data_IF_792947664876
#
_entry.id   IF_792947664876
#
_cell.length_a   1.000
_cell.length_b   1.000
_cell.length_c   1.000
_cell.angle_alpha   90.00
_cell.angle_beta   90.00
_cell.angle_gamma   90.00
#
_symmetry.space_group_name_H-M   'P 1'
#
loop_
_entity.id
_entity.type
_entity.pdbx_description
1 polymer ?
#
# COMPACT_ATOMS: atom_id res chain seq x y z
N UNK A 1 3.70 16.81 47.97
CA UNK A 1 3.68 17.72 47.76
C UNK A 1 5.16 17.68 46.49
N UNK A 2 5.18 17.56 45.54
CA UNK A 2 3.83 17.62 44.65
C UNK A 2 4.25 16.33 43.28
N UNK A 3 3.57 16.12 42.81
CA UNK A 3 2.66 14.79 41.65
C UNK A 3 3.01 15.79 40.47
N UNK A 4 3.98 15.61 39.48
CA UNK A 4 4.10 16.14 38.04
C UNK A 4 3.68 14.73 37.32
N UNK A 5 2.20 15.23 37.23
CA UNK A 5 1.63 13.92 35.82
C UNK A 5 2.54 14.59 34.51
N UNK A 6 3.33 13.78 33.48
CA UNK A 6 3.60 14.38 32.16
C UNK A 6 2.44 14.56 31.28
N UNK A 7 0.90 14.06 31.60
CA UNK A 7 -0.07 14.07 30.72
C UNK A 7 -0.64 15.07 30.49
N UNK A 8 -0.08 15.99 30.59
CA UNK A 8 -0.99 17.15 30.53
C UNK A 8 0.08 18.75 29.36
N UNK A 9 0.91 17.75 28.82
CA UNK A 9 2.35 18.95 27.67
C UNK A 9 2.26 18.56 26.30
N UNK A 10 0.66 17.54 25.89
CA UNK A 10 0.96 17.12 24.24
C UNK A 10 -0.90 17.71 23.99
N UNK A 11 -0.29 19.27 23.26
CA UNK A 11 -1.54 19.64 22.95
C UNK A 11 -2.39 19.22 21.89
N UNK A 12 -3.64 19.66 22.05
CA UNK A 12 -4.65 19.21 20.98
C UNK A 12 -3.89 19.34 19.46
N UNK A 13 -3.38 20.13 19.44
CA UNK A 13 -2.84 20.62 17.87
C UNK A 13 -1.73 19.70 17.70
N UNK A 14 -1.20 18.82 18.13
CA UNK A 14 -0.37 17.40 17.74
C UNK A 14 -1.21 15.82 17.20
N UNK A 15 -2.39 16.00 17.56
CA UNK A 15 -3.74 15.32 17.47
C UNK A 15 -4.41 15.76 16.13
N UNK A 16 -4.23 16.52 16.16
CA UNK A 16 -5.18 17.75 14.75
C UNK A 16 -4.28 17.01 13.52
N UNK A 17 -2.80 17.13 13.61
CA UNK A 17 -1.86 17.31 12.21
C UNK A 17 -1.59 15.91 12.12
N UNK A 18 -1.81 15.40 12.63
CA UNK A 18 -1.33 13.42 12.47
C UNK A 18 -2.73 12.65 12.13
N UNK A 19 -4.00 13.69 12.52
CA UNK A 19 -5.23 13.17 11.67
C UNK A 19 -5.44 13.50 10.29
N UNK A 20 -4.93 15.09 10.33
CA UNK A 20 -5.06 15.66 8.77
C UNK A 20 -3.81 14.69 7.60
N UNK A 21 -2.77 14.60 8.42
CA UNK A 21 -1.72 13.51 7.64
C UNK A 21 -2.47 11.99 7.20
N UNK A 22 -2.99 11.21 8.50
CA UNK A 22 -3.94 10.34 7.65
C UNK A 22 -4.55 10.39 6.93
N UNK A 23 -5.69 11.43 7.12
CA UNK A 23 -6.57 11.71 5.89
C UNK A 23 -6.17 11.36 4.17
N UNK A 24 -4.86 12.21 4.29
CA UNK A 24 -4.42 12.52 2.65
C UNK A 24 -3.80 11.33 2.33
N UNK A 25 -3.47 10.04 2.99
CA UNK A 25 -3.40 8.83 2.96
C UNK A 25 -4.75 8.10 2.35
N UNK A 26 -5.68 8.19 2.48
CA UNK A 26 -6.84 7.37 2.71
C UNK A 26 -8.15 8.23 1.81
N UNK A 27 -7.97 9.41 1.30
CA UNK A 27 -8.70 10.24 0.63
C UNK A 27 -8.99 11.78 0.70
N UNK A 28 -8.46 11.87 2.38
CA UNK A 28 -8.60 13.46 2.59
C UNK A 28 -9.84 13.67 2.72
N UNK A 29 -10.99 13.12 2.48
CA UNK A 29 -12.72 13.69 2.52
C UNK A 29 -13.16 12.88 3.70
N UNK A 30 -13.73 13.85 4.98
CA UNK A 30 -14.53 13.40 6.24
C UNK A 30 -15.93 14.23 5.36
N UNK A 31 -16.70 12.93 5.02
CA UNK A 31 -18.05 13.69 4.40
C UNK A 31 -19.29 13.19 5.09
N UNK A 32 -20.15 14.00 4.82
CA UNK A 32 -21.25 13.25 5.85
C UNK A 32 -22.35 12.64 4.84
N UNK A 33 -23.75 12.36 5.07
CA UNK A 33 -24.83 12.13 4.86
C UNK A 33 -24.73 10.66 3.32
N UNK A 34 -25.33 10.75 1.98
CA UNK A 34 -25.25 10.18 0.98
C UNK A 34 -23.92 9.65 0.74
N UNK A 35 -22.67 10.89 0.50
CA UNK A 35 -21.89 11.00 0.15
C UNK A 35 -20.98 9.77 0.83
N UNK A 36 -20.98 9.62 2.56
CA UNK A 36 -20.61 9.13 3.51
C UNK A 36 -20.77 7.42 3.14
N UNK A 37 -21.90 7.45 3.27
CA UNK A 37 -22.21 5.87 2.75
C UNK A 37 -22.17 5.34 1.55
N UNK A 38 -22.00 6.26 0.16
CA UNK A 38 -20.89 5.94 -1.18
C UNK A 38 -19.61 5.59 -0.81
N UNK A 39 -19.11 6.22 0.02
CA UNK A 39 -17.27 6.05 0.59
C UNK A 39 -17.63 5.14 1.17
N UNK A 40 -18.57 4.57 1.90
CA UNK A 40 -18.53 3.24 2.78
C UNK A 40 -18.90 1.95 1.25
N UNK A 41 -19.66 2.38 1.19
CA UNK A 41 -19.91 1.21 0.24
C UNK A 41 -19.08 0.51 -0.74
N UNK A 42 -18.94 1.76 -1.56
CA UNK A 42 -17.91 1.12 -3.03
C UNK A 42 -16.67 0.67 -2.41
N UNK A 43 -15.66 0.98 -1.54
CA UNK A 43 -15.00 0.10 -1.31
C UNK A 43 -15.19 -0.48 -0.52
N UNK A 44 -15.72 -1.11 -0.15
CA UNK A 44 -16.84 -2.30 0.42
C UNK A 44 -16.95 -3.63 -0.73
N UNK A 45 -17.40 -2.93 -1.71
CA UNK A 45 -17.86 -3.67 -3.17
C UNK A 45 -16.83 -4.22 -3.51
N UNK A 46 -16.08 -3.16 -3.57
CA UNK A 46 -14.81 -3.34 -4.23
C UNK A 46 -13.99 -4.63 -4.04
N UNK A 47 -13.52 -4.62 -2.24
CA UNK A 47 -13.04 -5.40 -2.04
C UNK A 47 -13.63 -7.28 -1.94
N UNK A 48 -15.32 -6.80 -1.57
CA UNK A 48 -15.83 -8.35 -1.70
C UNK A 48 -15.60 -8.93 -3.15
N UNK A 49 -15.48 -8.09 -4.43
CA UNK A 49 -15.36 -8.32 -5.52
C UNK A 49 -13.92 -9.14 -6.02
N UNK A 50 -12.69 -8.47 -5.13
CA UNK A 50 -11.42 -7.99 -4.87
C UNK A 50 -11.18 -10.13 -4.26
N UNK A 51 -12.22 -10.35 -3.37
CA UNK A 51 -11.93 -11.34 -2.61
C UNK A 51 -12.36 -12.53 -3.24
N UNK A 52 -13.85 -12.23 -4.08
CA UNK A 52 -14.73 -13.10 -4.68
C UNK A 52 -13.66 -14.00 -5.93
N UNK A 53 -12.86 -12.95 -6.88
CA UNK A 53 -12.36 -13.30 -7.99
C UNK A 53 -10.91 -13.76 -7.30
N UNK A 54 -10.37 -13.69 -6.25
CA UNK A 54 -9.55 -15.01 -5.84
C UNK A 54 -9.78 -16.07 -5.27
N UNK A 55 -10.86 -16.14 -4.75
CA UNK A 55 -11.60 -17.40 -3.99
C UNK A 55 -12.08 -18.35 -5.08
N UNK A 56 -12.08 -19.90 -4.61
CA UNK A 56 -12.62 -20.93 -5.71
C UNK A 56 -14.29 -20.45 -5.95
N UNK A 57 -15.12 -19.59 -5.29
CA UNK A 57 -16.21 -19.83 -4.90
C UNK A 57 -16.87 -19.07 -6.81
N UNK A 58 -16.13 -18.53 -7.82
CA UNK A 58 -17.15 -18.29 -8.83
C UNK A 58 -17.33 -19.95 -9.53
N UNK A 59 -15.96 -20.45 -9.23
CA UNK A 59 -16.52 -21.74 -9.98
C UNK A 59 -17.20 -22.33 -9.63
N UNK A 60 -16.94 -22.35 -8.20
CA UNK A 60 -17.99 -23.68 -7.21
C UNK A 60 -19.23 -23.21 -7.41
N UNK A 61 -19.74 -21.77 -7.51
CA UNK A 61 -21.16 -21.32 -7.94
C UNK A 61 -21.23 -21.34 -9.45
N UNK A 62 -20.79 -21.57 -10.17
CA UNK A 62 -20.40 -20.79 -11.65
C UNK A 62 -21.18 -20.08 -12.29
N UNK A 63 -20.53 -19.07 -11.29
CA UNK A 63 -21.63 -17.60 -11.68
C UNK A 63 -20.29 -16.57 -11.17
N UNK A 64 -20.78 -15.22 -12.18
CA UNK A 64 -19.71 -14.31 -11.77
C UNK A 64 -18.01 -14.38 -12.16
N UNK A 65 -17.85 -15.38 -13.26
CA UNK A 65 -16.44 -15.68 -13.42
C UNK A 65 -16.18 -14.94 -14.34
N UNK A 66 -15.09 -14.06 -14.39
CA UNK A 66 -14.26 -13.11 -14.92
C UNK A 66 -12.59 -13.26 -15.07
N UNK A 67 -12.56 -13.35 -16.35
CA UNK A 67 -11.14 -13.48 -17.43
C UNK A 67 -10.34 -12.25 -16.94
N UNK A 68 -8.97 -12.22 -16.82
CA UNK A 68 -8.02 -11.43 -16.58
C UNK A 68 -8.40 -9.81 -16.94
N UNK A 69 -8.52 -9.62 -18.24
CA UNK A 69 -9.03 -8.84 -18.89
C UNK A 69 -10.06 -8.36 -18.33
N UNK A 70 -11.23 -8.53 -17.59
CA UNK A 70 -12.61 -7.98 -17.15
C UNK A 70 -12.41 -7.53 -16.00
N UNK A 71 -11.69 -8.63 -15.25
CA UNK A 71 -11.01 -7.94 -13.71
C UNK A 71 -10.47 -7.17 -13.53
N UNK A 72 -9.22 -6.33 -14.83
CA UNK A 72 -8.96 -5.65 -14.14
C UNK A 72 -9.13 -4.01 -14.65
N UNK A 73 -10.39 -4.32 -15.97
CA UNK A 73 -11.44 -3.52 -16.12
C UNK A 73 -11.85 -2.97 -14.85
N UNK A 74 -13.23 -3.77 -13.82
CA UNK A 74 -13.62 -3.78 -13.30
C UNK A 74 -13.08 -3.43 -12.20
N UNK A 75 -11.55 -3.54 -11.68
CA UNK A 75 -10.47 -2.84 -10.28
C UNK A 75 -10.35 -2.03 -10.67
N UNK A 76 -9.88 -1.23 -11.98
CA UNK A 76 -9.50 0.19 -12.82
C UNK A 76 -10.57 0.90 -12.61
N UNK A 77 -12.27 0.71 -12.60
CA UNK A 77 -13.07 1.30 -12.20
C UNK A 77 -13.88 1.66 -11.05
N UNK A 78 -13.26 0.92 -10.18
CA UNK A 78 -13.27 1.08 -9.15
C UNK A 78 -12.19 2.15 -7.94
N UNK A 79 -11.64 1.95 -8.89
CA UNK A 79 -10.37 2.92 -8.26
C UNK A 79 -10.05 3.85 -8.63
N UNK A 80 -10.57 4.65 -10.05
CA UNK A 80 -10.89 5.95 -10.59
C UNK A 80 -11.96 6.50 -9.91
N UNK A 81 -13.42 5.50 -10.18
CA UNK A 81 -13.91 6.30 -9.13
C UNK A 81 -13.80 7.01 -7.67
N UNK A 82 -13.22 6.20 -6.70
CA UNK A 82 -12.19 6.50 -5.55
C UNK A 82 -11.49 7.63 -5.55
N UNK A 83 -11.16 7.49 -6.90
CA UNK A 83 -9.53 8.28 -6.71
C UNK A 83 -10.46 10.52 -7.05
N UNK A 84 -11.62 10.21 -7.82
CA UNK A 84 -12.17 11.01 -7.73
C UNK A 84 -13.58 12.04 -6.65
N UNK A 85 -13.98 10.63 -5.87
CA UNK A 85 -14.75 10.75 -4.88
C UNK A 85 -14.52 11.26 -3.75
N UNK A 86 -12.95 10.24 -3.53
CA UNK A 86 -12.91 10.40 -2.38
C UNK A 86 -11.83 11.28 -2.16
N UNK A 87 -10.75 11.50 -2.99
CA UNK A 87 -9.40 12.28 -3.34
C UNK A 87 -10.07 13.80 -3.15
N UNK A 88 -9.91 14.72 -3.21
CA UNK A 88 -10.50 16.05 -3.35
C UNK A 88 -9.35 16.84 -4.56
N UNK A 89 -10.03 17.60 -5.27
CA UNK A 89 -9.31 18.15 -6.56
C UNK A 89 -7.87 18.91 -6.16
N UNK A 90 -8.80 19.67 -5.15
CA UNK A 90 -7.23 20.92 -4.44
C UNK A 90 -7.37 20.52 -3.28
N UNK A 91 -5.89 20.17 -2.59
CA UNK A 91 -5.76 19.69 -1.30
C UNK A 91 -6.00 20.48 0.08
N UNK A 92 -7.11 20.33 0.98
CA UNK A 92 -7.71 20.69 2.10
C UNK A 92 -8.81 21.76 1.38
N UNK A 93 -9.47 21.42 0.28
CA UNK A 93 -10.80 22.26 -0.60
C UNK A 93 -11.91 21.17 -0.49
N UNK A 94 -13.03 21.41 -0.40
CA UNK A 94 -13.82 20.43 -0.61
C UNK A 94 -13.81 18.82 0.32
N UNK A 95 -13.09 19.16 1.78
CA UNK A 95 -13.05 18.19 2.58
C UNK A 95 -14.30 17.10 3.09
N UNK A 96 -15.36 18.30 3.60
CA UNK A 96 -16.82 17.79 4.03
C UNK A 96 -17.65 16.99 3.06
N UNK A 97 -17.80 17.37 1.75
CA UNK A 97 -18.74 17.35 0.80
C UNK A 97 -18.23 16.48 -0.76
N UNK A 98 -18.56 16.07 -1.38
CA UNK A 98 -17.99 15.58 -2.77
C UNK A 98 -18.91 16.68 -4.00
N UNK A 99 -18.20 17.72 -4.18
CA UNK A 99 -18.79 18.50 -5.64
C UNK A 99 -19.15 17.90 -6.39
N UNK A 100 -20.42 18.18 -7.60
CA UNK A 100 -21.02 17.49 -8.32
C UNK A 100 -20.40 17.49 -9.28
N UNK A 101 -19.35 18.05 -9.36
CA UNK A 101 -18.27 17.65 -10.81
C UNK A 101 -17.63 16.31 -10.47
N UNK A 102 -17.32 16.44 -9.20
CA UNK A 102 -16.12 15.30 -8.93
C UNK A 102 -17.05 13.69 -9.37
N UNK A 103 -18.54 13.85 -8.82
CA UNK A 103 -19.43 12.99 -9.13
C UNK A 103 -19.47 12.77 -10.58
N UNK A 104 -19.58 13.92 -11.48
CA UNK A 104 -19.52 13.47 -12.89
C UNK A 104 -18.39 12.62 -13.24
N UNK A 105 -17.12 13.14 -12.64
CA UNK A 105 -16.11 12.92 -13.20
C UNK A 105 -15.58 11.69 -12.88
N UNK A 106 -15.38 11.41 -11.43
CA UNK A 106 -16.06 9.57 -11.29
C UNK A 106 -16.41 8.93 -12.38
N UNK A 107 -17.91 8.98 -12.37
CA UNK A 107 -18.48 8.21 -12.99
C UNK A 107 -18.38 8.30 -14.70
N UNK A 108 -17.90 9.25 -15.53
CA UNK A 108 -17.07 9.45 -16.57
C UNK A 108 -15.81 8.36 -16.71
N UNK A 109 -15.07 8.75 -15.78
CA UNK A 109 -13.27 7.77 -15.55
C UNK A 109 -14.10 6.27 -14.87
N UNK A 110 -15.17 6.14 -14.28
CA UNK A 110 -15.55 4.62 -14.10
C UNK A 110 -16.10 4.22 -15.68
N UNK A 111 -17.10 4.62 -16.67
CA UNK A 111 -17.46 4.69 -17.24
C UNK A 111 -16.10 4.10 -18.59
N UNK A 112 -15.26 4.62 -18.94
CA UNK A 112 -14.28 5.08 -19.37
C UNK A 112 -13.45 3.45 -19.26
N UNK A 113 -13.11 3.53 -17.74
CA UNK A 113 -12.41 2.24 -17.43
C UNK A 113 -13.11 0.89 -17.69
N UNK A 114 -14.55 0.69 -17.20
CA UNK A 114 -15.45 -0.54 -17.55
C UNK A 114 -15.33 -0.33 -19.31
N UNK A 115 -15.11 0.35 -20.18
CA UNK A 115 -15.12 0.34 -21.44
C UNK A 115 -15.22 -0.75 -22.34
N UNK A 116 -13.97 -1.15 -21.85
CA UNK A 116 -13.29 -2.66 -22.27
C UNK A 116 -14.39 -4.03 -22.02
N UNK A 117 -14.74 -3.81 -20.28
CA UNK A 117 -15.41 -4.84 -20.29
C UNK A 117 -17.05 -4.80 -20.85
N UNK A 118 -17.20 -3.68 -21.07
CA UNK A 118 -18.93 -3.53 -21.34
C UNK A 118 -18.71 -3.75 -23.02
N UNK A 119 -18.04 -3.37 -23.75
CA UNK A 119 -17.84 -3.74 -24.90
C UNK A 119 -17.11 -4.33 -25.50
N UNK A 120 -16.41 -5.48 -24.94
CA UNK A 120 -15.62 -6.54 -25.22
C UNK A 120 -16.02 -7.18 -26.25
N UNK A 121 -17.16 -7.55 -26.62
CA UNK A 121 -17.97 -8.49 -28.07
C UNK A 121 -17.39 -7.71 -29.15
N UNK A 122 -17.64 -6.36 -29.19
CA UNK A 122 -17.78 -5.05 -30.38
C UNK A 122 -16.17 -5.51 -30.79
N UNK A 123 -15.40 -5.07 -29.26
CA UNK A 123 -13.92 -4.62 -29.43
C UNK A 123 -13.46 -5.81 -30.03
N UNK A 124 -13.21 -6.83 -29.65
CA UNK A 124 -12.90 -8.12 -29.88
C UNK A 124 -12.84 -8.83 -31.33
N UNK A 125 -14.06 -7.93 -32.17
CA UNK A 125 -14.43 -8.10 -33.67
C UNK A 125 -13.00 -6.84 -34.51
N UNK A 126 -12.98 -6.18 -33.76
CA UNK A 126 -11.98 -4.98 -34.70
C UNK A 126 -10.67 -4.73 -34.00
N UNK A 127 -9.83 -6.00 -33.94
CA UNK A 127 -8.22 -5.60 -32.99
C UNK A 127 -7.95 -4.78 -34.01
N UNK A 128 -6.96 -3.07 -33.74
CA UNK A 128 -5.77 -2.40 -34.05
C UNK A 128 -7.01 -1.52 -34.72
N UNK A 129 -8.45 -1.69 -35.26
CA UNK A 129 -9.08 -0.80 -36.09
C UNK A 129 -10.36 -0.10 -35.42
N UNK A 130 -9.67 0.56 -34.05
CA UNK A 130 -11.22 1.39 -32.99
C UNK A 130 -11.66 2.52 -34.19
N UNK A 131 -13.21 2.55 -33.61
CA UNK A 131 -13.93 3.69 -34.18
C UNK A 131 -13.53 4.45 -33.39
N UNK A 132 -14.62 5.88 -33.92
CA UNK A 132 -14.10 7.38 -33.29
C UNK A 132 -14.46 7.30 -31.92
N UNK A 133 -15.71 6.30 -31.16
CA UNK A 133 -16.14 6.37 -30.42
C UNK A 133 -15.06 5.55 -29.20
N UNK A 134 -14.09 4.49 -29.92
CA UNK A 134 -12.84 3.69 -29.01
C UNK A 134 -11.94 4.86 -28.29
N UNK A 135 -12.21 5.55 -29.13
CA UNK A 135 -10.77 6.61 -29.32
C UNK A 135 -11.49 7.80 -28.85
N UNK A 136 -11.85 8.09 -28.66
CA UNK A 136 -12.71 9.31 -27.32
C UNK A 136 -12.44 9.25 -26.19
N UNK A 137 -13.27 7.54 -26.06
CA UNK A 137 -12.89 6.92 -24.42
C UNK A 137 -12.05 7.12 -24.63
N UNK A 138 -10.87 6.36 -24.69
CA UNK A 138 -9.69 6.46 -24.68
C UNK A 138 -8.57 7.31 -24.18
N UNK A 139 -9.12 8.42 -25.22
CA UNK A 139 -8.18 9.48 -24.72
C UNK A 139 -9.23 10.28 -23.20
N UNK A 140 -10.26 10.48 -23.78
CA UNK A 140 -10.80 11.11 -21.90
C UNK A 140 -10.39 10.14 -20.89
N UNK A 141 -10.51 8.02 -20.79
CA UNK A 141 -9.83 7.92 -19.99
C UNK A 141 -8.61 8.10 -19.58
N UNK A 142 -7.87 8.18 -20.34
CA UNK A 142 -6.04 8.82 -20.30
C UNK A 142 -5.88 9.95 -19.82
N UNK A 143 -6.67 11.01 -20.13
CA UNK A 143 -6.51 11.88 -19.34
C UNK A 143 -7.39 12.18 -18.21
N UNK A 144 -8.16 11.38 -17.65
CA UNK A 144 -9.45 11.88 -16.24
C UNK A 144 -7.85 10.51 -15.41
N UNK A 145 -7.37 9.46 -16.21
CA UNK A 145 -6.12 8.33 -15.36
C UNK A 145 -5.05 9.33 -14.88
N UNK A 146 -4.34 10.40 -15.83
CA UNK A 146 -3.49 11.63 -15.27
C UNK A 146 -3.98 12.37 -13.94
N UNK A 147 -5.11 12.84 -14.17
CA UNK A 147 -5.96 13.75 -13.14
C UNK A 147 -5.92 13.08 -12.12
N UNK A 148 -6.53 12.06 -12.03
CA UNK A 148 -6.61 10.62 -10.92
C UNK A 148 -5.39 10.52 -9.99
N UNK A 149 -4.28 10.07 -10.89
CA UNK A 149 -2.96 10.22 -10.31
C UNK A 149 -2.42 11.11 -9.81
N UNK A 150 -3.04 12.51 -10.25
CA UNK A 150 -2.33 13.78 -9.66
C UNK A 150 -2.90 14.43 -8.46
N UNK A 151 -4.58 13.79 -8.37
CA UNK A 151 -5.36 13.51 -6.98
C UNK A 151 -4.68 12.92 -6.35
N UNK A 152 -4.54 11.69 -5.95
CA UNK A 152 -4.04 10.04 -5.11
C UNK A 152 -2.59 10.43 -5.09
N UNK A 153 -1.85 10.37 -5.85
CA UNK A 153 -0.06 10.54 -6.08
C UNK A 153 0.49 11.95 -5.97
N UNK A 154 -0.13 12.51 -6.09
CA UNK A 154 0.40 14.09 -6.45
C UNK A 154 1.20 13.97 -8.52
N UNK A 155 1.82 15.68 -8.18
CA UNK A 155 2.17 16.03 -9.34
C UNK A 155 3.62 15.44 -10.39
N UNK A 156 4.69 14.33 -9.06
CA UNK A 156 5.38 14.31 -9.70
C UNK A 156 5.25 13.23 -10.85
N UNK A 157 4.73 11.75 -10.25
CA UNK A 157 4.02 11.02 -11.28
C UNK A 157 3.46 11.69 -12.67
N UNK A 158 2.38 12.45 -12.20
CA UNK A 158 1.74 12.53 -13.65
C UNK A 158 2.65 13.81 -14.25
N UNK A 159 3.48 14.35 -13.94
CA UNK A 159 4.51 14.51 -14.68
C UNK A 159 5.07 14.30 -15.97
N UNK A 160 5.96 13.06 -14.76
CA UNK A 160 6.64 12.33 -15.57
C UNK A 160 5.78 11.39 -16.79
N UNK A 161 4.56 11.00 -16.69
CA UNK A 161 3.77 10.13 -17.41
C UNK A 161 3.32 11.61 -18.64
N UNK A 162 2.96 12.40 -18.43
CA UNK A 162 2.94 13.62 -19.35
C UNK A 162 3.88 13.71 -19.83
N UNK A 163 5.10 14.01 -19.72
CA UNK A 163 6.62 13.79 -20.46
C UNK A 163 6.35 12.68 -21.65
N UNK A 164 6.30 11.39 -21.07
CA UNK A 164 6.38 10.37 -22.22
C UNK A 164 5.19 10.11 -22.95
N UNK A 165 4.17 10.57 -22.53
CA UNK A 165 2.86 10.76 -23.40
C UNK A 165 3.38 11.49 -24.57
N UNK A 166 3.92 13.06 -24.21
CA UNK A 166 4.01 14.35 -24.85
C UNK A 166 5.06 13.69 -26.37
N UNK A 167 5.93 12.60 -25.56
CA UNK A 167 7.53 12.30 -26.09
C UNK A 167 7.11 11.40 -26.95
N UNK A 168 6.10 10.53 -27.28
CA UNK A 168 5.71 9.74 -27.76
C UNK A 168 5.25 10.27 -29.04
N UNK A 169 4.42 11.18 -29.23
CA UNK A 169 3.79 11.99 -30.06
C UNK A 169 4.93 13.06 -31.04
N UNK A 170 5.85 13.65 -29.97
CA UNK A 170 6.56 15.42 -30.14
C UNK A 170 7.88 14.44 -31.18
N UNK A 171 8.51 13.09 -31.19
CA UNK A 171 9.40 12.62 -31.58
C UNK A 171 9.79 12.96 -33.12
N UNK A 172 9.60 13.52 -33.70
CA UNK A 172 10.08 14.45 -35.09
C UNK A 172 10.37 15.50 -34.86
N UNK A 173 10.26 15.60 -33.60
CA UNK A 173 10.75 17.20 -33.15
C UNK A 173 11.78 17.46 -31.87
N UNK A 174 12.01 16.11 -32.29
CA UNK A 174 13.43 16.21 -30.92
C UNK A 174 14.60 16.07 -31.26
N UNK A 175 15.67 16.24 -30.56
CA UNK A 175 17.28 16.35 -30.96
C UNK A 175 17.47 14.73 -31.61
N UNK A 176 18.30 14.90 -32.58
CA UNK A 176 18.10 13.16 -33.40
C UNK A 176 19.05 12.70 -32.56
N UNK A 177 19.55 12.27 -31.32
CA UNK A 177 19.83 11.04 -30.42
C UNK A 177 18.85 10.43 -30.44
N UNK A 178 17.42 10.91 -30.01
CA UNK A 178 16.58 10.71 -29.21
C UNK A 178 14.79 10.86 -30.20
N UNK A 179 15.15 11.31 -31.63
CA UNK A 179 14.24 11.70 -32.51
C UNK A 179 13.75 10.11 -32.56
N UNK A 180 12.01 10.19 -33.05
CA UNK A 180 11.43 8.70 -33.78
C UNK A 180 10.50 9.41 -34.88
N UNK A 181 9.62 8.56 -35.33
CA UNK A 181 8.77 8.83 -36.61
C UNK A 181 7.82 9.47 -35.73
N UNK A 182 7.52 9.52 -34.33
CA UNK A 182 6.41 9.68 -33.39
C UNK A 182 4.80 8.79 -33.85
N UNK A 183 4.23 8.86 -33.09
CA UNK A 183 2.81 8.04 -33.23
C UNK A 183 1.56 9.16 -33.50
N UNK A 184 0.83 8.91 -34.07
CA UNK A 184 -0.35 9.49 -34.35
C UNK A 184 -1.10 9.26 -32.84
N UNK A 185 -2.16 10.24 -32.85
CA UNK A 185 -3.06 10.25 -31.59
C UNK A 185 -3.97 8.61 -31.63
N UNK A 186 -4.43 8.47 -32.63
CA UNK A 186 -5.42 7.30 -32.62
C UNK A 186 -4.51 6.03 -32.24
N UNK A 187 -3.61 6.23 -32.78
CA UNK A 187 -2.64 5.01 -32.45
C UNK A 187 -1.64 5.05 -31.20
N UNK A 188 -1.74 6.15 -30.35
CA UNK A 188 -1.23 5.94 -29.13
C UNK A 188 -2.89 6.16 -28.32
N UNK A 189 -3.75 6.68 -28.10
CA UNK A 189 -4.81 5.69 -27.28
C UNK A 189 -5.32 4.59 -27.67
N UNK A 190 -5.25 3.64 -28.71
CA UNK A 190 -5.72 2.39 -29.08
C UNK A 190 -4.49 1.47 -27.99
N UNK A 191 -3.33 1.62 -28.63
CA UNK A 191 -2.06 0.90 -27.16
C UNK A 191 -1.99 1.40 -26.09
N UNK A 192 -2.65 2.71 -25.55
CA UNK A 192 -2.62 3.13 -24.04
C UNK A 192 -3.88 2.70 -23.41
N UNK A 193 -4.73 2.69 -24.05
CA UNK A 193 -5.97 2.17 -23.18
C UNK A 193 -6.96 1.00 -23.93
N UNK A 194 -6.66 0.74 -24.93
CA UNK A 194 -7.70 -0.28 -26.04
C UNK A 194 -6.57 -1.50 -25.66
N UNK A 195 -5.35 -1.29 -25.71
CA UNK A 195 -4.24 -2.31 -25.72
C UNK A 195 -4.22 -3.16 -24.56
N UNK A 196 -3.46 -4.66 -24.04
CA UNK A 196 -3.02 -4.54 -22.76
C UNK A 196 -1.69 -4.35 -22.31
N UNK A 197 -1.06 -3.44 -23.41
CA UNK A 197 0.48 -2.71 -23.06
C UNK A 197 0.54 -1.87 -22.57
N UNK A 198 -1.03 -0.82 -22.25
CA UNK A 198 -0.91 0.55 -21.26
C UNK A 198 -1.61 0.27 -20.01
N UNK A 199 -2.66 0.93 -20.01
CA UNK A 199 -3.01 0.99 -18.68
C UNK A 199 -3.52 -0.26 -17.94
N UNK A 200 -4.11 -0.93 -19.17
CA UNK A 200 -4.69 -2.28 -19.01
C UNK A 200 -3.45 -3.78 -18.54
N UNK A 201 -1.99 -3.23 -18.59
CA UNK A 201 -1.62 -3.83 -18.77
C UNK A 201 -1.04 -5.03 -17.29
N UNK A 202 0.58 -5.03 -16.99
CA UNK A 202 0.62 -6.19 -16.26
C UNK A 202 0.73 -5.64 -14.48
N UNK A 203 1.49 -4.31 -14.76
CA UNK A 203 1.04 -3.21 -13.74
C UNK A 203 -0.23 -3.36 -12.69
N UNK A 204 -1.53 -3.30 -14.14
CA UNK A 204 -2.81 -3.15 -13.69
C UNK A 204 -3.32 -4.74 -13.16
N UNK A 205 -2.66 -5.63 -13.66
CA UNK A 205 -3.08 -7.02 -13.66
C UNK A 205 -2.08 -7.43 -12.64
N UNK A 206 -1.29 -7.08 -11.89
CA UNK A 206 -0.36 -7.50 -10.95
C UNK A 206 -1.37 -6.74 -9.45
N UNK A 207 -1.74 -5.48 -9.66
CA UNK A 207 -2.79 -4.91 -8.78
C UNK A 207 -4.07 -5.14 -8.40
N UNK A 208 -4.26 -6.08 -9.19
CA UNK A 208 -5.55 -6.74 -9.58
C UNK A 208 -5.66 -7.89 -8.26
N UNK A 209 -4.51 -9.01 -9.17
CA UNK A 209 -4.73 -10.49 -8.79
C UNK A 209 -3.33 -10.23 -7.11
N UNK A 210 -2.89 -9.44 -6.81
CA UNK A 210 -2.40 -9.80 -5.56
C UNK A 210 -2.39 -8.62 -4.59
N UNK A 211 -2.27 -7.35 -5.15
CA UNK A 211 -1.35 -6.76 -4.36
C UNK A 211 -2.62 -5.59 -3.97
N UNK A 212 -4.00 -5.70 -3.99
CA UNK A 212 -4.72 -5.18 -3.69
C UNK A 212 -5.40 -6.17 -1.81
N UNK A 213 -4.95 -6.94 -2.76
CA UNK A 213 -5.10 -8.23 -1.25
C UNK A 213 -4.26 -8.45 -0.05
N UNK A 214 -2.87 -8.09 -0.49
CA UNK A 214 -2.35 -7.67 0.59
C UNK A 214 -2.32 -6.10 1.50
N UNK A 215 -2.83 -5.24 0.60
CA UNK A 215 -2.92 -4.07 0.85
C UNK A 215 -4.30 -3.92 1.92
N UNK A 216 -5.28 -4.34 1.50
CA UNK A 216 -6.73 -4.90 2.23
C UNK A 216 -6.59 -5.55 3.60
N UNK A 217 -5.64 -6.76 3.44
CA UNK A 217 -5.63 -8.00 4.37
C UNK A 217 -3.96 -6.71 5.79
N UNK A 218 -3.65 -5.95 4.93
CA UNK A 218 -2.86 -5.27 5.58
C UNK A 218 -3.45 -4.07 6.56
N UNK A 219 -4.45 -3.20 5.90
CA UNK A 219 -5.25 -2.49 6.68
C UNK A 219 -5.96 -3.15 7.59
N UNK A 220 -6.81 -4.28 7.53
CA UNK A 220 -7.55 -5.10 8.50
C UNK A 220 -6.86 -5.73 9.32
N UNK A 221 -5.23 -5.87 9.43
CA UNK A 221 -4.69 -6.28 10.48
C UNK A 221 -4.41 -5.03 11.51
N UNK A 222 -4.29 -3.83 10.60
CA UNK A 222 -3.76 -2.56 11.68
C UNK A 222 -4.76 -2.47 12.19
N UNK A 223 -6.01 -2.45 11.70
CA UNK A 223 -7.00 -2.02 12.39
C UNK A 223 -7.93 -2.87 13.52
N UNK A 224 -7.38 -3.89 13.57
CA UNK A 224 -7.01 -5.40 14.68
C UNK A 224 -6.14 -4.95 15.79
N UNK A 225 -5.42 -4.41 15.24
CA UNK A 225 -4.12 -3.92 16.47
C UNK A 225 -3.12 -4.59 16.70
N UNK A 226 -2.72 -5.11 15.42
CA UNK A 226 -1.58 -5.79 14.99
C UNK A 226 -0.38 -4.26 15.33
N UNK A 227 -0.23 -2.99 15.13
CA UNK A 227 0.99 -2.29 15.77
C UNK A 227 1.17 -2.67 16.91
N UNK A 228 -0.06 -2.08 17.44
CA UNK A 228 0.24 -2.50 19.28
C UNK A 228 0.80 -3.82 19.38
N UNK A 229 0.88 -4.74 19.08
CA UNK A 229 1.11 -5.93 19.32
C UNK A 229 2.76 -6.14 18.74
N UNK A 230 2.73 -5.81 18.09
CA UNK A 230 4.60 -5.72 16.91
C UNK A 230 5.07 -5.10 18.37
N UNK A 231 4.72 -3.90 18.98
CA UNK A 231 5.42 -3.42 19.39
C UNK A 231 6.12 -4.17 21.09
N UNK A 232 4.62 -4.49 21.64
CA UNK A 232 4.62 -5.48 22.80
C UNK A 232 6.06 -6.63 22.43
N UNK A 233 5.53 -7.53 21.30
CA UNK A 233 6.32 -8.65 20.98
C UNK A 233 8.20 -8.17 20.68
N UNK A 234 7.86 -6.80 19.78
CA UNK A 234 9.92 -6.43 19.98
C UNK A 234 10.35 -6.12 21.32
N UNK A 235 9.51 -5.15 22.09
CA UNK A 235 10.01 -5.21 23.45
C UNK A 235 9.93 -6.43 23.75
N UNK A 236 9.41 -7.63 24.30
CA UNK A 236 9.59 -8.35 25.26
C UNK A 236 10.69 -9.32 24.85
N UNK A 237 11.33 -9.21 23.68
CA UNK A 237 12.26 -9.62 23.01
C UNK A 237 13.68 -9.21 23.26
N UNK A 238 13.88 -7.40 22.98
CA UNK A 238 14.84 -6.61 23.29
C UNK A 238 15.04 -6.04 23.90
N UNK A 239 13.92 -5.51 24.88
CA UNK A 239 13.35 -4.26 25.46
C UNK A 239 14.83 -4.37 26.59
N UNK A 240 15.08 -5.78 26.72
CA UNK A 240 16.06 -5.69 28.07
C UNK A 240 17.45 -5.69 27.32
N UNK A 241 18.04 -5.86 26.19
CA UNK A 241 19.53 -5.38 25.87
C UNK A 241 19.83 -3.63 25.97
N UNK A 242 21.13 -3.32 25.89
CA UNK A 242 21.23 -1.95 25.93
C UNK A 242 20.49 -1.33 24.79
N UNK A 243 20.43 -0.29 24.96
CA UNK A 243 19.44 0.68 23.87
C UNK A 243 18.08 -0.30 23.40
N UNK A 244 17.72 -1.54 24.24
CA UNK A 244 16.42 -2.24 24.05
C UNK A 244 15.37 -1.62 23.61
N UNK A 245 15.17 -0.55 23.87
CA UNK A 245 13.85 0.36 23.83
C UNK A 245 13.95 0.53 21.78
N UNK A 246 15.18 0.96 21.66
CA UNK A 246 15.40 1.18 20.65
C UNK A 246 15.11 0.35 19.57
N UNK A 247 15.77 -0.21 20.09
CA UNK A 247 16.07 -2.08 18.93
C UNK A 247 14.62 -2.40 18.89
N UNK A 248 13.79 -2.31 19.55
CA UNK A 248 12.68 -2.78 19.97
C UNK A 248 11.51 -1.97 18.42
N UNK A 249 12.34 -0.44 18.50
CA UNK A 249 11.53 0.44 17.78
C UNK A 249 11.33 -0.44 16.67
N UNK A 250 12.77 -0.04 15.96
CA UNK A 250 13.30 -0.68 15.07
C UNK A 250 12.16 -1.37 14.43
N UNK A 251 12.69 -3.23 14.97
CA UNK A 251 11.93 -4.12 14.72
C UNK A 251 10.48 -4.00 14.61
N UNK A 252 9.78 -2.78 15.43
CA UNK A 252 8.28 -2.82 15.56
C UNK A 252 7.83 -2.30 14.35
N UNK A 253 8.73 -1.52 13.84
CA UNK A 253 8.74 -0.31 12.89
C UNK A 253 8.54 -1.02 11.41
N UNK A 254 9.46 -2.06 11.53
CA UNK A 254 9.75 -3.23 10.29
C UNK A 254 8.53 -4.61 10.08
N UNK A 255 8.08 -5.01 11.54
CA UNK A 255 6.98 -5.62 11.23
C UNK A 255 5.64 -5.18 10.86
N UNK A 256 5.43 -3.44 11.16
CA UNK A 256 4.61 -2.82 11.00
C UNK A 256 4.81 -2.44 9.41
N UNK A 257 5.83 -1.96 8.95
CA UNK A 257 6.41 -1.79 7.51
C UNK A 257 5.85 -2.65 6.48
N UNK A 258 6.37 -4.18 6.91
CA UNK A 258 6.06 -5.05 5.98
C UNK A 258 4.39 -5.45 5.91
N UNK A 259 3.44 -4.85 6.57
CA UNK A 259 2.20 -4.69 6.49
C UNK A 259 1.19 -3.60 6.18
N UNK A 260 2.26 -2.30 6.70
CA UNK A 260 1.68 -0.84 5.76
C UNK A 260 2.05 -0.69 4.26
N UNK A 261 3.18 -1.13 3.88
CA UNK A 261 3.95 -0.57 2.83
C UNK A 261 3.82 1.02 2.97
N UNK A 262 3.55 1.33 3.96
CA UNK A 262 3.81 3.02 3.88
C UNK A 262 4.54 3.83 4.88
N UNK A 263 5.83 4.42 4.50
CA UNK A 263 6.38 5.21 5.84
C UNK A 263 5.98 6.07 6.65
N UNK A 264 4.57 6.68 6.11
CA UNK A 264 4.04 8.06 6.49
C UNK A 264 3.23 7.32 7.45
N UNK A 265 2.40 6.19 7.38
CA UNK A 265 1.50 5.41 8.20
C UNK A 265 2.25 5.30 9.41
N UNK A 266 3.33 4.10 8.58
CA UNK A 266 4.45 3.78 10.37
C UNK A 266 4.73 4.65 10.58
N UNK A 267 5.01 5.86 10.49
CA UNK A 267 5.27 6.96 11.73
C UNK A 267 4.26 7.33 12.62
N UNK A 268 3.49 7.46 11.92
CA UNK A 268 2.01 7.90 12.86
C UNK A 268 1.82 6.58 13.31
N UNK A 269 1.52 5.77 13.01
CA UNK A 269 0.95 4.63 14.01
C UNK A 269 2.42 3.97 15.62
N UNK A 270 3.41 3.98 14.78
CA UNK A 270 4.56 3.53 15.60
C UNK A 270 5.38 4.18 16.08
N UNK A 271 5.71 5.47 15.12
CA UNK A 271 6.25 6.51 16.15
C UNK A 271 5.79 7.47 16.99
N UNK A 272 4.58 7.35 17.19
CA UNK A 272 3.26 8.30 18.23
C UNK A 272 3.97 7.53 19.15
N UNK A 273 4.51 5.72 19.77
CA UNK A 273 4.70 5.04 20.53
C UNK A 273 6.20 5.10 20.70
N UNK A 274 6.76 4.70 19.53
CA UNK A 274 8.23 4.61 19.92
C UNK A 274 9.26 5.85 19.88
N UNK A 275 8.87 6.88 19.97
CA UNK A 275 9.72 8.21 20.21
C UNK A 275 9.64 8.68 21.25
N UNK A 276 8.47 8.65 21.75
CA UNK A 276 8.67 8.96 23.43
C UNK A 276 9.46 8.13 23.93
N UNK A 277 8.60 7.19 23.99
CA UNK A 277 9.61 5.60 24.54
C UNK A 277 11.58 5.74 24.19
N UNK A 278 11.64 5.49 22.99
CA UNK A 278 13.34 5.68 23.12
C UNK A 278 13.57 7.65 23.61
N UNK A 279 13.27 8.26 23.93
CA UNK A 279 13.29 9.44 24.69
C UNK A 279 13.35 8.80 26.24
N UNK A 280 12.44 8.33 26.78
CA UNK A 280 12.48 7.82 27.80
C UNK A 280 13.75 6.98 28.28
N UNK A 281 14.72 6.31 27.75
CA UNK A 281 15.31 5.70 27.91
C UNK A 281 16.88 6.36 27.53
N UNK A 282 16.28 7.50 27.11
CA UNK A 282 17.80 8.45 27.33
C UNK A 282 18.32 8.72 25.75
N UNK A 283 17.75 8.50 24.89
CA UNK A 283 18.05 9.22 22.92
C UNK A 283 17.67 10.52 22.79
N UNK A 284 18.80 11.10 22.49
CA UNK A 284 18.06 12.89 22.23
C UNK A 284 16.96 12.67 21.03
N UNK A 285 16.01 13.61 21.17
CA UNK A 285 14.94 13.83 20.28
C UNK A 285 14.96 13.47 18.87
N UNK A 286 16.15 14.07 18.33
CA UNK A 286 16.36 14.45 17.16
C UNK A 286 17.16 12.81 16.40
N UNK A 287 18.11 11.91 17.52
CA UNK A 287 17.93 10.53 16.90
C UNK A 287 16.97 9.81 16.98
N UNK A 288 15.87 10.14 18.48
CA UNK A 288 14.73 9.00 18.35
C UNK A 288 14.40 9.02 16.80
N UNK A 289 13.36 10.15 16.47
CA UNK A 289 12.95 10.98 15.54
C UNK A 289 14.43 10.08 14.10
N UNK A 290 14.88 9.99 13.79
CA UNK A 290 15.55 9.69 12.86
C UNK A 290 15.80 8.41 12.70
N UNK A 291 15.84 7.63 14.02
CA UNK A 291 15.63 6.10 13.74
C UNK A 291 14.11 5.57 13.53
N UNK A 292 13.28 6.51 14.29
CA UNK A 292 12.07 6.11 13.62
C UNK A 292 11.70 6.03 12.50
N UNK A 293 11.85 7.72 11.75
CA UNK A 293 11.86 7.67 10.22
C UNK A 293 12.46 6.63 9.54
N UNK A 294 13.44 6.35 9.37
CA UNK A 294 15.15 5.28 9.26
C UNK A 294 13.94 3.90 8.83
N UNK A 295 13.61 3.33 10.35
CA UNK A 295 13.12 2.21 10.23
C UNK A 295 11.96 1.80 9.41
N UNK A 296 11.01 3.23 9.20
CA UNK A 296 9.40 3.30 8.56
C UNK A 296 9.12 3.33 7.34
N UNK A 297 10.53 4.45 6.89
CA UNK A 297 11.41 4.79 5.54
C UNK A 297 11.78 2.86 5.04
N UNK A 298 12.23 1.79 5.57
CA UNK A 298 12.19 0.73 5.22
C UNK A 298 11.49 0.15 5.25
N UNK A 299 10.09 0.24 5.08
CA UNK A 299 8.95 -0.33 5.41
C UNK A 299 8.48 -0.47 3.94
N UNK A 300 8.51 0.80 3.17
CA UNK A 300 8.82 0.38 1.83
C UNK A 300 9.36 -0.54 0.88
N UNK A 301 10.28 -0.80 1.07
CA UNK A 301 10.83 -2.04 0.82
C UNK A 301 11.09 -3.17 0.98
N UNK A 302 10.32 -3.60 1.84
CA UNK A 302 10.19 -4.73 2.55
C UNK A 302 9.43 -5.00 2.38
N UNK A 303 9.26 -6.40 1.61
CA UNK A 303 7.81 -7.57 1.22
C UNK A 303 7.33 -7.97 2.06
N UNK A 304 5.75 -8.32 1.83
CA UNK A 304 5.60 -8.39 0.74
C UNK A 304 4.70 -7.34 -0.11
N UNK A 305 4.36 -6.29 1.24
CA UNK A 305 3.03 -4.84 -0.14
C UNK A 305 4.50 -4.03 0.17
N UNK A 306 5.14 -3.32 0.52
CA UNK A 306 6.39 -2.72 -0.06
C UNK A 306 5.74 -1.57 -0.68
N UNK A 307 6.42 -0.61 -1.35
CA UNK A 307 5.82 0.75 -1.81
C UNK A 307 5.67 0.66 -3.05
N UNK A 308 4.69 1.97 -3.23
CA UNK A 308 4.39 1.82 -5.28
C UNK A 308 5.65 1.80 -6.11
N UNK A 309 6.65 1.83 -5.52
CA UNK A 309 7.85 1.72 -6.77
C UNK A 309 8.29 0.00 -6.81
N UNK A 310 7.92 -0.25 -5.62
CA UNK A 310 7.90 -2.37 -6.46
C UNK A 310 6.80 -2.47 -7.50
N UNK A 311 5.83 -1.50 -7.68
CA UNK A 311 5.09 -2.09 -9.13
C UNK A 311 5.31 -1.69 -9.98
N UNK A 312 6.21 -0.01 -10.51
CA UNK A 312 6.91 0.18 -11.44
C UNK A 312 8.04 -0.96 -11.97
N UNK A 313 9.24 -1.69 -10.76
CA UNK A 313 9.78 -2.31 -10.80
C UNK A 313 9.77 -3.83 -11.84
N UNK A 314 7.96 -4.44 -11.71
CA UNK A 314 7.39 -5.38 -11.89
C UNK A 314 7.38 -5.10 -13.51
N UNK A 315 6.85 -3.84 -14.01
CA UNK A 315 6.70 -3.34 -15.30
C UNK A 315 8.15 -3.25 -15.94
N UNK A 316 9.18 -2.25 -15.21
CA UNK A 316 10.37 -2.33 -16.14
C UNK A 316 11.72 -3.42 -16.36
N UNK A 317 11.46 -4.27 -15.33
CA UNK A 317 12.49 -5.24 -15.31
C UNK A 317 11.46 -6.35 -15.61
N UNK A 318 10.35 -6.67 -16.17
CA UNK A 318 9.32 -7.53 -16.77
C UNK A 318 9.68 -9.07 -16.10
N UNK A 319 9.53 -9.22 -14.71
CA UNK A 319 10.08 -10.14 -14.02
C UNK A 319 8.59 -10.08 -13.18
N UNK A 320 8.15 -11.17 -12.43
CA UNK A 320 6.82 -11.22 -11.70
C UNK A 320 7.16 -10.67 -10.74
N UNK A 321 5.79 -10.01 -9.97
CA UNK A 321 6.06 -9.31 -8.78
C UNK A 321 5.82 -10.31 -7.14
N UNK A 322 6.10 -11.74 -7.77
CA UNK A 322 6.87 -12.51 -6.70
C UNK A 322 8.21 -12.73 -6.74
N UNK A 323 8.95 -12.65 -7.97
CA UNK A 323 10.27 -12.76 -8.13
C UNK A 323 10.58 -11.50 -7.63
N UNK A 324 10.13 -10.14 -7.74
CA UNK A 324 10.58 -8.82 -7.33
C UNK A 324 10.46 -9.12 -5.88
N UNK A 325 9.68 -9.80 -5.36
CA UNK A 325 9.63 -10.01 -3.51
C UNK A 325 10.46 -10.98 -3.29
N UNK A 326 11.23 -11.86 -3.71
CA UNK A 326 12.18 -13.08 -3.25
C UNK A 326 13.39 -12.09 -3.51
N UNK A 327 13.73 -11.24 -4.64
CA UNK A 327 14.81 -10.13 -4.89
C UNK A 327 15.11 -9.33 -3.75
N UNK A 328 14.02 -9.00 -2.93
CA UNK A 328 14.28 -7.30 -2.38
C UNK A 328 14.48 -8.23 -0.60
N UNK A 329 13.73 -9.25 -0.19
CA UNK A 329 14.16 -10.29 0.97
C UNK A 329 15.81 -9.86 1.45
N UNK A 330 16.24 -9.77 0.43
CA UNK A 330 17.63 -9.82 1.29
C UNK A 330 18.34 -8.63 1.25
N UNK A 331 18.11 -7.25 0.27
CA UNK A 331 18.57 -5.92 0.70
C UNK A 331 17.30 -5.43 1.80
N UNK A 332 16.59 -5.99 2.13
CA UNK A 332 15.06 -5.22 3.68
C UNK A 332 15.85 -5.71 4.92
N UNK A 333 16.28 -7.11 4.72
CA UNK A 333 16.76 -7.95 5.85
C UNK A 333 18.38 -7.24 6.14
N UNK A 334 19.42 -6.71 5.54
CA UNK A 334 20.15 -6.15 5.52
C UNK A 334 20.30 -4.68 6.14
N UNK A 335 19.15 -4.18 5.44
CA UNK A 335 18.84 -2.20 5.88
C UNK A 335 18.14 -2.49 7.35
N UNK A 336 17.34 -3.69 7.43
CA UNK A 336 17.26 -3.41 9.21
C UNK A 336 17.99 -4.62 10.10
N UNK A 337 18.82 -5.02 9.75
CA UNK A 337 19.87 -5.45 10.48
C UNK A 337 21.10 -4.48 10.70
N UNK A 338 21.45 -3.95 9.70
CA UNK A 338 22.37 -2.24 9.38
C UNK A 338 21.96 -1.30 10.39
N UNK A 339 20.19 -1.09 10.25
CA UNK A 339 19.38 -0.24 11.39
C UNK A 339 19.43 -0.72 12.92
N UNK A 340 19.66 -1.83 13.16
CA UNK A 340 19.79 -2.46 14.45
C UNK A 340 21.24 -2.12 14.75
N UNK A 341 22.67 -2.37 14.35
CA UNK A 341 23.48 -2.38 14.56
C UNK A 341 23.99 -0.96 14.10
N UNK A 342 23.44 0.21 14.15
CA UNK A 342 23.31 1.61 14.28
C UNK A 342 23.37 1.85 15.34
N UNK A 343 21.64 1.99 15.69
CA UNK A 343 21.03 1.76 17.21
C UNK A 343 21.94 1.41 18.23
N UNK A 344 22.55 0.29 18.41
CA UNK A 344 23.12 -0.66 19.01
C UNK A 344 24.63 0.30 19.40
N UNK A 345 25.28 0.64 18.73
CA UNK A 345 26.63 1.77 18.21
C UNK A 345 25.98 2.90 19.35
N UNK A 346 24.79 3.38 19.22
CA UNK A 346 24.31 4.85 19.57
C UNK A 346 24.36 4.59 21.14
N UNK A 347 23.67 3.46 21.17
CA UNK A 347 23.47 3.33 22.43
C UNK A 347 24.39 2.95 23.47
N UNK A 348 25.25 2.50 22.38
CA UNK A 348 26.72 2.48 23.53
C UNK A 348 27.61 3.53 23.56
N UNK A 349 27.27 4.40 22.78
CA UNK A 349 28.00 5.74 22.83
C UNK A 349 27.61 6.64 23.99
N UNK A 350 25.86 6.31 23.77
CA UNK A 350 25.26 7.03 24.91
C UNK A 350 25.62 6.55 26.36
N UNK A 351 26.19 5.61 26.57
CA UNK A 351 26.42 4.11 27.40
C UNK A 351 24.81 4.28 28.40
N UNK A 352 23.90 3.73 27.26
CA UNK A 352 23.06 2.95 27.81
C UNK A 352 22.52 1.65 28.31
N UNK A 353 21.93 1.24 29.58
CA UNK A 353 21.84 0.14 30.23
C UNK A 353 20.96 -0.19 29.71
N UNK A 354 20.63 -1.48 29.87
CA UNK A 354 19.41 -2.17 29.73
C UNK A 354 18.08 -2.22 30.53
N UNK A 355 16.98 -2.56 30.26
CA UNK A 355 16.56 -2.73 31.10
C UNK A 355 16.11 -3.75 31.64
N UNK A 356 16.14 -3.72 33.51
CA UNK A 356 16.32 -4.87 34.00
C UNK A 356 15.36 -6.09 33.85
N UNK A 357 15.85 -6.99 33.52
CA UNK A 357 14.16 -8.32 33.65
C UNK A 357 14.24 -8.60 35.04
N UNK A 358 13.05 -8.53 35.17
CA UNK A 358 12.17 -9.08 36.51
C UNK A 358 12.00 -10.74 36.32
N UNK A 359 12.05 -11.14 35.42
CA UNK A 359 12.03 -12.35 35.14
C UNK A 359 12.90 -13.43 34.45
N UNK A 360 14.02 -14.15 35.25
CA UNK A 360 15.31 -14.47 34.60
C UNK A 360 14.69 -16.19 34.12
N UNK A 361 13.78 -16.68 33.22
CA UNK A 361 13.59 -17.69 33.02
C UNK A 361 15.32 -18.60 32.76
N UNK A 362 14.95 -19.88 33.64
CA UNK A 362 15.90 -21.52 33.72
C UNK A 362 16.12 -21.48 32.23
N UNK A 363 17.09 -22.35 31.64
CA UNK A 363 17.06 -22.36 30.08
C UNK A 363 16.13 -23.95 30.35
N UNK A 364 16.11 -24.59 30.82
CA UNK A 364 14.70 -25.59 31.18
C UNK A 364 13.42 -25.02 30.35
N UNK A 365 13.07 -23.77 31.47
CA UNK A 365 12.01 -22.90 30.74
C UNK A 365 12.13 -22.02 29.49
N UNK A 366 13.01 -22.18 29.36
CA UNK A 366 12.93 -21.22 28.15
C UNK A 366 12.77 -22.39 26.85
N UNK A 367 13.55 -23.66 27.02
CA UNK A 367 13.70 -24.61 25.88
C UNK A 367 12.46 -25.10 26.15
N UNK A 368 11.60 -25.12 27.23
CA UNK A 368 10.40 -25.59 27.06
C UNK A 368 9.18 -24.39 26.57
N UNK A 369 9.38 -23.27 26.32
CA UNK A 369 8.10 -22.27 26.40
C UNK A 369 8.66 -22.60 24.64
N UNK A 370 10.14 -22.33 23.96
CA UNK A 370 9.94 -22.64 22.41
C UNK A 370 9.50 -24.05 22.06
N UNK A 371 9.82 -25.07 23.16
CA UNK A 371 9.21 -26.77 22.33
C UNK A 371 7.41 -26.45 22.40
N UNK A 372 6.69 -25.63 23.17
CA UNK A 372 5.51 -25.29 22.78
C UNK A 372 5.22 -24.42 22.10
N UNK A 373 5.70 -23.19 22.35
CA UNK A 373 5.43 -22.45 21.21
C UNK A 373 5.69 -23.67 19.60
N UNK A 374 6.50 -24.44 19.46
CA UNK A 374 7.35 -25.13 17.67
C UNK A 374 5.77 -25.87 18.05
N UNK A 375 5.58 -26.76 18.89
CA UNK A 375 3.90 -27.58 18.82
C UNK A 375 3.36 -26.88 18.35
N UNK A 376 2.86 -25.44 19.22
CA UNK A 376 1.26 -24.63 19.05
C UNK A 376 1.44 -24.07 17.52
N UNK A 377 2.73 -23.77 17.18
CA UNK A 377 2.92 -23.03 15.75
C UNK A 377 2.68 -24.28 14.22
N UNK A 378 2.94 -26.05 15.03
CA UNK A 378 2.82 -27.12 14.26
C UNK A 378 1.13 -27.46 14.21
N UNK A 379 0.94 -27.21 14.73
CA UNK A 379 -0.98 -28.39 15.04
C UNK A 379 -1.42 -26.86 14.67
N UNK A 380 -1.19 -25.44 14.70
CA UNK A 380 -1.66 -24.54 13.88
C UNK A 380 -1.51 -24.35 12.19
N UNK A 381 -0.55 -24.83 12.07
CA UNK A 381 -0.07 -25.21 10.61
C UNK A 381 -1.00 -26.08 9.93
N UNK A 382 -0.92 -27.33 10.89
CA UNK A 382 -1.40 -28.56 10.36
C UNK A 382 -3.07 -28.49 10.74
N UNK A 383 -3.67 -27.51 11.49
CA UNK A 383 -4.98 -27.23 11.25
C UNK A 383 -5.40 -26.81 10.50
N UNK A 384 -4.74 -25.47 9.93
CA UNK A 384 -5.19 -24.45 8.69
C UNK A 384 -4.55 -25.46 7.48
N UNK A 385 -3.54 -26.18 7.24
CA UNK A 385 -3.13 -26.82 6.07
C UNK A 385 -4.26 -28.55 5.90
N UNK A 386 -4.73 -29.07 7.01
CA UNK A 386 -5.70 -30.16 6.95
C UNK A 386 -7.19 -29.47 7.22
N UNK A 387 -7.36 -28.69 7.57
CA UNK A 387 -8.76 -27.79 8.12
C UNK A 387 -8.99 -27.12 6.77
N UNK A 388 -8.60 -26.37 6.10
CA UNK A 388 -8.18 -25.83 4.96
C UNK A 388 -8.38 -27.00 3.40
N UNK A 389 -7.48 -27.82 3.61
CA UNK A 389 -6.48 -28.85 2.89
C UNK A 389 -8.53 -30.03 2.68
N UNK A 390 -9.16 -30.27 3.94
CA UNK A 390 -10.34 -30.83 3.89
C UNK A 390 -11.33 -30.01 2.65
N UNK A 391 -11.37 -29.11 2.58
CA UNK A 391 -11.98 -28.07 1.80
C UNK A 391 -11.78 -27.94 0.09
N UNK A 392 -10.52 -28.20 0.19
CA UNK A 392 -10.25 -28.74 -1.68
C UNK A 392 -10.44 -29.92 -1.53
N UNK A 393 -10.65 -31.14 -0.50
CA UNK A 393 -11.39 -32.20 -1.50
C UNK A 393 -13.38 -32.31 -1.20
N UNK A 394 -13.64 -31.76 -0.71
CA UNK A 394 -15.56 -31.36 -0.54
C UNK A 394 -15.54 -30.44 -1.67
N UNK A 395 -14.75 -28.96 -1.82
CA UNK A 395 -15.31 -28.36 -2.77
C UNK A 395 -14.26 -28.12 -3.81
#
# INVERSE_FOLDING_TARGET
MATSDPANGAGAGGSSNVDQILQTETGGRATSGYAAVILFIVPLVWSLFQLWIASPLPYIFNFAIFNSTEARSIHLAFAVFLAFSAFPMIKGRHVNIVPIYDWILALVAAFCASYLYVFYEELSTRPGAPITQDLWVALIGLVLLLEATRRSLGLPLTIVAAVFITYSIAGPYMPDVIAHKGVSLSKLASHQWLGTEGVFGVALGVSTSFVFLFVLFGALLERAGAGNYFIKVAYAMLGHMRGGPAKAAVVSSGLSGVISGSSIANVVTTGTFTIPLMKRVGFPATKAGAVEVAASTNGQLTPPIMGAAAFLMVEYVGISYLEVIKHAILPAMISYVALIYIVHLEACKLNMQGIERLNKPTLAQRMLNWVVILIGLSVLTLVVYYGIGWTKTLF
#
